data_IF_214393407104
#
_entry.id   IF_214393407104
#
_cell.length_a   1.000
_cell.length_b   1.000
_cell.length_c   1.000
_cell.angle_alpha   90.00
_cell.angle_beta   90.00
_cell.angle_gamma   90.00
#
_symmetry.space_group_name_H-M   'P 1'
#
loop_
_entity.id
_entity.type
_entity.pdbx_description
1 polymer ?
#
# COMPACT_ATOMS: atom_id res chain seq x y z
N UNK A 1 63.95 -65.76 19.79
CA UNK A 1 64.07 -64.51 19.70
C UNK A 1 63.59 -63.71 19.30
N UNK A 2 63.03 -62.65 19.02
CA UNK A 2 62.34 -61.56 18.72
C UNK A 2 61.55 -61.77 17.10
N UNK A 3 60.09 -61.79 17.45
CA UNK A 3 58.72 -60.88 17.65
C UNK A 3 58.94 -60.13 16.91
N UNK A 4 57.66 -60.37 15.62
CA UNK A 4 56.83 -59.52 15.19
C UNK A 4 56.24 -59.36 13.91
N UNK A 5 54.78 -60.17 13.90
CA UNK A 5 53.22 -59.21 13.95
C UNK A 5 53.24 -58.75 12.95
N UNK A 6 52.29 -59.40 11.81
CA UNK A 6 51.36 -58.52 11.33
C UNK A 6 49.88 -59.48 11.40
N UNK A 7 49.18 -58.86 11.71
CA UNK A 7 47.41 -59.22 12.07
C UNK A 7 47.02 -58.72 10.49
N UNK A 8 46.28 -59.97 10.48
CA UNK A 8 45.41 -60.02 8.94
C UNK A 8 44.53 -59.18 8.31
N UNK A 9 44.32 -58.16 7.65
CA UNK A 9 42.91 -57.91 7.09
C UNK A 9 42.24 -58.58 6.94
N UNK A 10 40.31 -58.51 7.16
CA UNK A 10 39.22 -58.53 6.25
C UNK A 10 38.89 -58.21 5.81
N UNK A 11 38.76 -57.46 4.95
CA UNK A 11 37.75 -56.59 4.31
C UNK A 11 36.29 -56.90 4.08
N UNK A 12 35.42 -56.44 4.99
CA UNK A 12 33.67 -56.53 4.80
C UNK A 12 33.21 -55.19 3.73
N UNK A 13 32.74 -55.82 2.66
CA UNK A 13 31.97 -54.49 2.18
C UNK A 13 30.66 -54.28 2.18
N UNK A 14 30.50 -53.43 2.96
CA UNK A 14 28.91 -52.79 2.97
C UNK A 14 28.54 -52.01 2.01
N UNK A 15 27.81 -52.54 1.41
CA UNK A 15 26.82 -51.78 0.63
C UNK A 15 25.99 -50.33 1.23
N UNK A 16 26.06 -49.34 1.72
CA UNK A 16 25.30 -48.38 1.56
C UNK A 16 24.51 -47.68 0.42
N UNK A 17 23.46 -48.51 0.75
CA UNK A 17 22.03 -47.53 0.16
C UNK A 17 21.43 -46.51 0.52
N UNK A 18 22.03 -45.03 -0.30
CA UNK A 18 21.38 -43.88 -0.76
C UNK A 18 20.40 -43.99 -0.78
N UNK A 19 19.49 -43.38 0.39
CA UNK A 19 18.25 -43.04 0.38
C UNK A 19 18.09 -41.77 0.19
N UNK A 20 17.42 -41.48 -1.28
CA UNK A 20 17.35 -40.11 -1.97
C UNK A 20 16.29 -39.45 -1.37
N UNK A 21 16.23 -38.74 0.13
CA UNK A 21 15.66 -37.85 0.51
C UNK A 21 15.25 -36.72 -0.63
N UNK A 22 14.17 -36.83 -1.20
CA UNK A 22 13.38 -36.12 -1.90
C UNK A 22 13.10 -34.65 -0.76
N UNK A 23 14.20 -33.21 -1.10
CA UNK A 23 12.97 -32.11 -0.97
C UNK A 23 11.91 -31.67 -1.45
N UNK A 24 10.80 -32.00 -0.67
CA UNK A 24 9.67 -31.73 -1.00
C UNK A 24 8.46 -32.30 0.03
N UNK A 25 8.12 -30.80 0.19
CA UNK A 25 6.44 -30.83 0.97
C UNK A 25 6.77 -30.16 2.48
N UNK A 26 7.09 -28.96 2.69
CA UNK A 26 7.68 -28.65 4.28
C UNK A 26 5.71 -28.22 4.38
N UNK A 27 5.26 -29.41 5.05
CA UNK A 27 4.18 -29.77 5.85
C UNK A 27 4.23 -28.63 7.39
N UNK A 28 3.77 -27.59 7.29
CA UNK A 28 3.83 -26.67 8.91
C UNK A 28 2.48 -27.62 9.40
N UNK A 29 3.10 -27.45 10.90
CA UNK A 29 1.78 -28.36 11.99
C UNK A 29 0.46 -27.47 11.42
N UNK A 30 -0.54 -28.51 11.83
CA UNK A 30 -1.87 -28.49 11.76
C UNK A 30 -2.43 -27.67 12.13
N UNK A 31 -1.86 -26.69 12.92
CA UNK A 31 -1.82 -25.79 14.23
C UNK A 31 -1.04 -24.43 13.67
N UNK A 32 -0.67 -24.18 11.91
CA UNK A 32 -0.23 -23.02 11.70
C UNK A 32 -0.48 -22.32 10.69
N UNK A 33 -0.62 -21.06 9.99
CA UNK A 33 -1.19 -20.75 8.66
C UNK A 33 0.35 -19.78 8.54
N UNK A 34 0.64 -20.21 7.01
CA UNK A 34 1.53 -18.93 6.46
C UNK A 34 0.86 -17.37 5.87
N UNK A 35 1.79 -16.53 5.90
CA UNK A 35 1.50 -15.01 6.03
C UNK A 35 2.40 -14.47 5.27
N UNK A 36 1.96 -14.02 3.84
CA UNK A 36 2.89 -13.20 2.95
C UNK A 36 2.27 -11.75 3.63
N UNK A 37 3.16 -10.66 4.09
CA UNK A 37 2.58 -9.64 4.23
C UNK A 37 3.94 -8.36 3.91
N UNK A 38 2.91 -7.45 3.33
CA UNK A 38 3.69 -5.98 3.39
C UNK A 38 4.57 -5.51 4.36
N UNK A 39 5.75 -4.83 3.98
CA UNK A 39 6.41 -4.22 5.44
C UNK A 39 6.20 -3.14 5.49
N UNK A 40 4.85 -2.78 5.70
CA UNK A 40 4.94 -1.45 5.97
C UNK A 40 4.91 -1.13 7.90
N UNK A 41 5.09 -0.03 8.28
CA UNK A 41 4.85 0.26 10.22
C UNK A 41 4.57 -0.81 11.09
N UNK A 42 2.86 -0.53 10.66
CA UNK A 42 2.15 -0.95 11.31
C UNK A 42 1.59 -2.56 10.96
N UNK A 43 2.08 -3.00 9.94
CA UNK A 43 1.99 -4.75 9.41
C UNK A 43 3.19 -4.57 10.25
N UNK A 44 4.55 -4.70 10.55
CA UNK A 44 5.34 -4.77 11.30
C UNK A 44 4.71 -5.08 12.74
N UNK A 45 3.86 -4.08 13.13
CA UNK A 45 3.36 -3.85 14.57
C UNK A 45 2.37 -5.43 14.64
N UNK A 46 2.24 -5.64 13.63
CA UNK A 46 0.83 -6.82 13.90
C UNK A 46 1.71 -8.14 14.25
N UNK A 47 2.72 -8.04 13.10
CA UNK A 47 3.88 -9.07 13.26
C UNK A 47 4.46 -9.26 15.11
N UNK A 48 4.95 -8.35 15.29
CA UNK A 48 5.66 -8.11 17.09
C UNK A 48 3.82 -8.95 18.04
N UNK A 49 2.92 -8.37 17.79
CA UNK A 49 1.83 -8.67 18.69
C UNK A 49 0.96 -9.47 18.45
N UNK A 50 1.44 -10.45 17.17
CA UNK A 50 0.77 -11.77 17.04
C UNK A 50 1.25 -12.69 17.62
N UNK A 51 2.64 -13.37 18.61
CA UNK A 51 2.85 -14.00 19.57
C UNK A 51 2.03 -14.29 20.45
N UNK A 52 2.42 -12.81 20.82
CA UNK A 52 1.56 -12.73 22.49
C UNK A 52 0.35 -12.62 22.43
N UNK A 53 -0.54 -12.28 21.37
CA UNK A 53 -1.76 -12.14 21.52
C UNK A 53 -2.82 -13.41 21.13
N UNK A 54 -2.38 -13.62 19.72
CA UNK A 54 -3.02 -14.60 18.81
C UNK A 54 -2.99 -15.72 18.89
N UNK A 55 -1.21 -16.06 18.74
CA UNK A 55 -0.69 -17.35 18.87
C UNK A 55 -0.69 -17.96 20.26
N UNK A 56 -0.50 -17.15 21.31
CA UNK A 56 -0.98 -17.41 22.59
C UNK A 56 -2.46 -17.73 22.83
N UNK A 57 -2.97 -17.25 22.60
CA UNK A 57 -4.67 -17.24 22.85
C UNK A 57 -5.61 -18.56 21.89
N UNK A 58 -5.03 -18.47 20.73
CA UNK A 58 -5.65 -19.61 19.78
C UNK A 58 -4.64 -21.07 20.10
N UNK A 59 -3.60 -21.16 20.07
CA UNK A 59 -2.54 -22.06 19.89
C UNK A 59 -1.98 -21.72 18.74
N UNK A 60 -2.57 -20.89 17.51
CA UNK A 60 -2.18 -20.99 15.72
C UNK A 60 -1.45 -20.21 16.08
N UNK A 61 -0.14 -20.94 15.17
CA UNK A 61 1.27 -20.12 14.81
C UNK A 61 1.34 -19.70 13.47
N UNK A 62 1.73 -18.13 13.66
CA UNK A 62 1.52 -17.45 12.03
C UNK A 62 3.34 -17.63 11.69
N UNK A 63 3.37 -17.85 10.62
CA UNK A 63 4.64 -17.41 10.05
C UNK A 63 4.41 -16.67 8.87
N UNK A 64 5.36 -15.76 9.16
CA UNK A 64 5.35 -14.25 8.29
C UNK A 64 6.15 -14.41 7.34
N UNK A 65 6.48 -14.16 5.67
CA UNK A 65 7.52 -13.59 4.97
C UNK A 65 6.50 -12.48 4.90
N UNK A 66 7.44 -11.10 5.36
CA UNK A 66 7.49 -9.93 4.82
C UNK A 66 8.25 -9.21 4.13
N UNK A 67 7.59 -8.68 3.21
CA UNK A 67 8.49 -8.57 1.97
C UNK A 67 8.26 -6.73 1.70
N UNK A 68 8.92 -5.67 1.04
CA UNK A 68 8.66 -4.34 0.38
C UNK A 68 7.36 -4.42 -0.39
N UNK A 69 6.76 -3.39 -0.79
CA UNK A 69 5.29 -3.27 -1.61
C UNK A 69 5.92 -3.97 -3.01
N UNK A 70 6.36 -3.69 -4.19
CA UNK A 70 6.72 -4.04 -5.04
C UNK A 70 6.92 -5.57 -5.17
N UNK A 71 7.34 -6.50 -4.19
CA UNK A 71 8.26 -7.31 -3.77
C UNK A 71 7.10 -8.47 -3.30
N UNK A 72 6.57 -7.89 -2.43
CA UNK A 72 4.89 -8.49 -1.79
C UNK A 72 4.28 -8.84 -3.14
N UNK A 73 3.68 -7.85 -3.47
CA UNK A 73 3.28 -8.35 -4.81
C UNK A 73 3.31 -8.88 -5.66
N UNK A 74 4.42 -8.73 -6.51
CA UNK A 74 5.26 -10.00 -7.46
C UNK A 74 5.12 -11.31 -6.95
N UNK A 75 5.34 -11.60 -5.42
CA UNK A 75 5.24 -13.13 -4.85
C UNK A 75 3.91 -13.11 -4.57
N UNK A 76 3.01 -12.37 -4.28
CA UNK A 76 1.51 -12.71 -3.97
C UNK A 76 0.98 -13.06 -5.61
N UNK A 77 1.02 -12.23 -6.27
CA UNK A 77 0.32 -12.51 -7.93
C UNK A 77 1.41 -13.99 -8.41
N UNK A 78 2.11 -14.42 -7.89
CA UNK A 78 2.75 -15.54 -8.97
C UNK A 78 2.36 -16.93 -7.89
N UNK A 79 2.31 -16.46 -6.23
CA UNK A 79 1.99 -17.57 -5.87
C UNK A 79 0.09 -18.13 -5.83
N UNK A 80 -0.57 -16.81 -6.07
CA UNK A 80 -2.07 -16.89 -5.81
C UNK A 80 -2.36 -17.38 -6.90
N UNK A 81 -1.90 -16.87 -8.60
CA UNK A 81 -2.57 -17.19 -9.94
C UNK A 81 -2.02 -18.69 -10.16
N UNK A 82 -1.15 -18.82 -9.58
CA UNK A 82 -0.50 -19.97 -9.73
C UNK A 82 -1.24 -21.56 -8.87
N UNK A 83 -1.93 -20.98 -7.82
CA UNK A 83 -3.07 -21.41 -6.59
C UNK A 83 -1.47 -22.45 -5.89
N UNK A 84 -0.28 -21.84 -5.82
CA UNK A 84 0.61 -23.30 -5.20
C UNK A 84 0.29 -23.80 -3.50
N UNK A 85 -0.32 -22.56 -3.29
CA UNK A 85 -0.63 -23.08 -1.94
C UNK A 85 0.66 -22.67 -0.81
N UNK A 86 1.49 -21.54 -0.77
CA UNK A 86 2.99 -21.74 -0.17
C UNK A 86 2.40 -20.99 1.31
N UNK A 87 1.40 -20.11 0.38
CA UNK A 87 1.49 -18.42 1.50
C UNK A 87 -1.05 -19.16 1.66
N UNK A 88 -1.19 -19.26 3.47
CA UNK A 88 -2.66 -18.98 3.23
C UNK A 88 -3.26 -18.02 3.19
N UNK A 89 -2.74 -17.00 3.58
CA UNK A 89 -3.28 -15.40 4.10
C UNK A 89 -2.17 -14.56 3.00
N UNK A 90 -2.69 -13.55 2.39
CA UNK A 90 -1.73 -12.51 1.72
C UNK A 90 -1.80 -11.63 2.00
N UNK A 91 -1.58 -9.79 2.01
CA UNK A 91 -2.03 -8.70 2.85
C UNK A 91 -2.17 -8.20 0.62
N UNK A 92 -3.14 -7.90 0.52
CA UNK A 92 -3.71 -7.95 -0.92
C UNK A 92 -4.67 -6.01 -0.59
N UNK A 93 -4.96 -5.71 -2.07
CA UNK A 93 -5.66 -4.26 -2.04
C UNK A 93 -7.12 -4.16 -2.92
N UNK A 94 -7.87 -3.04 -2.30
CA UNK A 94 -8.83 -3.42 -3.34
C UNK A 94 -8.85 -3.49 -4.85
N UNK A 95 -7.36 -2.49 -5.14
CA UNK A 95 -7.05 -3.04 -6.89
C UNK A 95 -7.02 -4.96 -7.38
N UNK A 96 -6.27 -5.66 -6.18
CA UNK A 96 -5.99 -7.06 -6.76
C UNK A 96 -7.41 -7.88 -6.22
N UNK A 97 -8.07 -7.25 -5.13
CA UNK A 97 -9.38 -8.80 -4.57
C UNK A 97 -10.44 -8.46 -5.64
N UNK A 98 -10.84 -7.44 -6.59
CA UNK A 98 -11.99 -8.29 -7.78
C UNK A 98 -11.50 -9.11 -8.50
N UNK A 99 -10.05 -8.73 -9.31
CA UNK A 99 -9.01 -9.23 -9.85
C UNK A 99 -9.35 -10.57 -9.58
N UNK A 100 -8.61 -11.21 -8.48
CA UNK A 100 -8.62 -12.36 -8.28
C UNK A 100 -9.61 -13.08 -7.35
N UNK A 101 -10.83 -12.27 -7.42
CA UNK A 101 -11.93 -13.21 -6.85
C UNK A 101 -12.76 -13.54 -8.65
N UNK A 102 -12.40 -12.81 -9.33
CA UNK A 102 -12.92 -13.17 -10.78
C UNK A 102 -12.41 -14.11 -11.06
N UNK A 103 -11.23 -14.31 -10.95
CA UNK A 103 -10.35 -15.62 -11.21
C UNK A 103 -10.47 -16.93 -10.62
N UNK A 104 -10.90 -16.86 -9.39
CA UNK A 104 -11.53 -17.61 -8.56
C UNK A 104 -10.36 -18.19 -7.74
N UNK A 105 -8.85 -16.94 -7.40
CA UNK A 105 -7.79 -16.89 -6.55
C UNK A 105 -7.96 -16.94 -5.21
N UNK A 106 -8.83 -16.40 -4.77
CA UNK A 106 -9.37 -16.24 -3.58
C UNK A 106 -10.39 -16.68 -2.86
N UNK A 107 -10.91 -17.04 -1.41
CA UNK A 107 -11.99 -17.67 -0.58
C UNK A 107 -12.73 -16.69 -0.47
N UNK A 108 -13.99 -17.22 -0.67
CA UNK A 108 -15.40 -15.63 -0.42
C UNK A 108 -15.44 -15.73 1.06
N UNK A 109 -15.65 -14.68 1.78
CA UNK A 109 -15.28 -15.02 3.24
C UNK A 109 -17.13 -14.68 3.63
N UNK A 110 -18.30 -14.63 3.16
CA UNK A 110 -19.62 -14.59 3.40
C UNK A 110 -19.98 -15.53 4.88
N UNK A 111 -19.56 -16.28 4.55
CA UNK A 111 -19.71 -17.74 5.54
C UNK A 111 -19.40 -17.47 6.74
N UNK A 112 -17.99 -17.16 6.32
CA UNK A 112 -17.09 -16.85 7.81
C UNK A 112 -18.19 -15.61 8.63
N UNK A 113 -18.21 -14.60 7.93
CA UNK A 113 -18.62 -12.97 8.51
C UNK A 113 -19.56 -13.38 8.99
N UNK A 114 -20.66 -14.69 8.38
CA UNK A 114 -21.96 -14.94 8.67
C UNK A 114 -22.14 -15.48 10.21
N UNK A 115 -20.82 -16.66 10.37
CA UNK A 115 -20.64 -17.15 11.43
C UNK A 115 -19.89 -16.49 12.57
N UNK A 116 -19.23 -15.82 12.36
CA UNK A 116 -18.44 -14.99 12.91
C UNK A 116 -18.82 -13.30 13.49
N UNK A 117 -20.11 -13.26 14.28
CA UNK A 117 -20.99 -12.28 15.03
C UNK A 117 -20.20 -11.42 15.63
N UNK A 118 -18.93 -11.46 16.20
CA UNK A 118 -18.17 -10.69 16.70
C UNK A 118 -17.19 -9.80 16.03
N UNK A 119 -17.24 -10.05 14.72
CA UNK A 119 -16.50 -9.23 13.77
C UNK A 119 -16.86 -8.34 13.36
N UNK A 120 -17.99 -8.09 13.52
CA UNK A 120 -18.71 -6.58 13.00
C UNK A 120 -19.19 -6.33 11.46
N UNK A 121 -19.35 -6.79 10.88
CA UNK A 121 -18.88 -6.68 8.95
C UNK A 121 -19.47 -5.22 9.12
N UNK A 122 -20.29 -4.93 9.70
CA UNK A 122 -21.28 -3.71 9.62
C UNK A 122 -20.21 -2.37 10.01
N UNK A 123 -19.49 -2.20 10.82
CA UNK A 123 -18.93 -1.71 11.34
C UNK A 123 -17.68 -1.24 10.42
N UNK A 124 -17.48 -1.86 9.90
CA UNK A 124 -16.32 -1.70 8.82
C UNK A 124 -16.98 -0.71 7.72
N UNK A 125 -16.20 0.43 7.53
CA UNK A 125 -16.79 1.54 6.63
C UNK A 125 -16.87 1.43 4.60
N UNK A 126 -18.14 1.58 4.66
CA UNK A 126 -18.61 1.14 3.40
C UNK A 126 -17.50 1.39 2.26
N UNK A 127 -16.96 2.17 2.07
CA UNK A 127 -16.19 2.42 0.48
C UNK A 127 -15.76 1.59 0.74
N UNK A 128 -14.67 1.28 1.74
CA UNK A 128 -13.89 -0.29 2.16
C UNK A 128 -14.30 -1.19 2.31
N UNK A 129 -15.46 -1.07 2.41
CA UNK A 129 -16.22 -2.83 2.25
C UNK A 129 -16.03 -3.08 1.07
N UNK A 130 -17.12 -2.42 0.28
CA UNK A 130 -17.26 -1.89 -0.81
C UNK A 130 -16.29 -2.51 -1.80
N UNK A 131 -15.10 -1.53 -1.79
CA UNK A 131 -13.75 -1.70 -2.41
C UNK A 131 -12.98 -3.14 -2.46
N UNK A 132 -13.85 -4.18 -0.98
CA UNK A 132 -13.52 -5.69 -0.92
C UNK A 132 -14.33 -6.51 -1.69
N UNK A 133 -15.08 -6.34 -2.26
CA UNK A 133 -16.35 -6.91 -2.47
C UNK A 133 -16.59 -7.27 -4.12
N UNK A 134 -16.61 -8.09 -4.76
CA UNK A 134 -16.73 -8.58 -6.44
C UNK A 134 -17.83 -8.22 -7.07
N UNK A 135 -17.97 -8.94 -7.93
CA UNK A 135 -19.26 -7.98 -8.92
C UNK A 135 -20.46 -9.63 -8.89
N UNK A 136 -19.59 -10.90 -8.04
CA UNK A 136 -20.86 -11.59 -7.73
C UNK A 136 -21.65 -11.04 -5.94
N UNK A 137 -21.13 -10.19 -5.79
CA UNK A 137 -21.51 -9.46 -4.37
C UNK A 137 -21.01 -10.00 -3.22
N UNK A 138 -19.85 -10.82 -3.62
CA UNK A 138 -19.01 -11.26 -2.52
C UNK A 138 -17.95 -10.56 -1.74
N UNK A 139 -17.65 -10.68 -0.30
CA UNK A 139 -16.48 -10.23 0.08
C UNK A 139 -15.28 -11.57 0.00
N UNK A 140 -14.22 -10.81 -0.16
CA UNK A 140 -13.10 -11.96 -0.90
C UNK A 140 -12.18 -11.42 0.24
N UNK A 141 -12.00 -10.27 1.15
CA UNK A 141 -10.70 -9.75 1.78
C UNK A 141 -11.44 -9.04 2.89
N UNK A 142 -10.76 -9.16 4.18
CA UNK A 142 -11.01 -7.70 5.23
C UNK A 142 -9.59 -6.87 5.42
N UNK A 143 -10.09 -5.46 5.41
CA UNK A 143 -9.25 -4.86 5.72
C UNK A 143 -8.24 -5.10 6.96
N UNK A 144 -6.80 -4.60 6.47
CA UNK A 144 -6.05 -4.36 7.87
C UNK A 144 -6.04 -3.07 8.10
N UNK A 145 -6.18 -1.92 7.43
CA UNK A 145 -6.49 -0.75 7.40
C UNK A 145 -6.82 -0.08 6.05
N UNK A 146 -7.75 1.16 6.08
CA UNK A 146 -7.57 2.01 4.85
C UNK A 146 -7.34 3.16 5.17
N UNK A 147 -7.20 3.91 3.74
CA UNK A 147 -6.50 5.52 3.90
C UNK A 147 -7.11 5.68 2.40
N UNK A 148 -6.88 7.33 2.16
CA UNK A 148 -6.69 8.32 1.28
C UNK A 148 -5.65 8.85 1.33
N UNK A 149 -5.68 10.23 0.33
CA UNK A 149 -4.48 10.92 0.14
C UNK A 149 -4.64 12.37 1.13
N UNK A 150 -3.57 13.07 1.67
CA UNK A 150 -3.61 14.32 1.92
C UNK A 150 -2.36 14.76 2.23
N UNK A 151 -1.97 16.09 2.26
CA UNK A 151 -1.02 16.49 2.19
C UNK A 151 -0.55 17.11 3.94
N UNK A 152 0.45 16.31 3.99
CA UNK A 152 0.99 16.85 5.30
C UNK A 152 2.16 17.92 5.26
N UNK A 153 2.19 18.71 6.76
CA UNK A 153 2.84 19.52 6.71
C UNK A 153 3.60 20.04 7.97
N UNK A 154 4.64 20.75 8.39
CA UNK A 154 5.29 21.01 9.38
C UNK A 154 5.13 22.54 8.97
N UNK A 155 3.61 22.55 10.11
CA UNK A 155 2.84 24.01 10.72
C UNK A 155 4.36 24.78 10.93
N UNK A 156 5.11 24.01 11.93
CA UNK A 156 6.24 24.85 12.73
C UNK A 156 7.12 25.72 11.60
N UNK A 157 7.56 24.99 10.90
CA UNK A 157 8.34 25.41 9.54
C UNK A 157 7.54 26.48 8.65
N UNK A 158 6.38 26.82 8.45
CA UNK A 158 5.38 27.35 7.89
C UNK A 158 5.05 28.49 8.46
N UNK A 159 5.04 28.58 9.97
CA UNK A 159 4.60 29.83 10.54
C UNK A 159 5.36 30.32 10.87
N UNK A 160 7.28 29.69 11.30
CA UNK A 160 8.45 30.62 11.45
C UNK A 160 8.48 31.49 10.03
N UNK A 161 8.17 31.25 8.76
CA UNK A 161 8.34 31.28 7.65
C UNK A 161 7.22 33.04 7.25
N UNK A 162 5.98 32.70 8.50
CA UNK A 162 4.72 33.32 8.09
C UNK A 162 3.69 33.03 6.85
N UNK A 163 3.92 31.72 7.22
CA UNK A 163 3.26 31.34 5.47
C UNK A 163 2.17 30.31 6.11
N UNK A 164 1.04 30.32 5.70
CA UNK A 164 -0.10 29.46 5.77
C UNK A 164 -0.71 28.55 4.88
N UNK A 165 -0.89 27.35 5.33
CA UNK A 165 -1.64 26.63 4.32
C UNK A 165 -3.04 26.66 4.06
N UNK A 166 -3.24 26.52 3.40
CA UNK A 166 -4.81 26.33 2.71
C UNK A 166 -5.42 24.66 2.87
N UNK A 167 -6.61 24.80 3.65
CA UNK A 167 -7.53 23.23 4.28
C UNK A 167 -7.53 22.57 2.94
N UNK A 168 -7.74 23.50 1.86
CA UNK A 168 -8.24 22.85 0.13
C UNK A 168 -7.09 23.27 -0.61
N UNK A 169 -5.53 23.09 -0.89
CA UNK A 169 -4.91 23.30 -1.35
C UNK A 169 -4.81 22.95 -3.01
N UNK A 170 -3.82 24.22 -3.98
CA UNK A 170 -3.89 23.74 -5.14
C UNK A 170 -2.38 23.31 -5.24
N UNK A 171 -2.72 22.66 -6.31
CA UNK A 171 -0.62 21.83 -6.33
C UNK A 171 0.25 23.22 -6.82
N UNK A 172 -0.20 23.97 -7.91
CA UNK A 172 0.31 25.40 -7.28
C UNK A 172 1.08 26.37 -6.77
N UNK A 173 -0.12 26.22 -5.34
CA UNK A 173 0.44 26.69 -4.21
C UNK A 173 1.07 25.91 -2.98
N UNK A 174 0.73 24.41 -3.36
CA UNK A 174 2.03 23.20 -3.21
C UNK A 174 3.44 23.75 -2.95
N UNK A 175 3.07 23.91 -4.95
CA UNK A 175 4.67 24.35 -5.54
C UNK A 175 5.71 25.42 -4.84
N UNK A 176 4.70 26.35 -4.75
CA UNK A 176 4.99 27.91 -4.60
C UNK A 176 5.83 27.67 -2.90
N UNK A 177 4.69 27.18 -1.71
CA UNK A 177 5.18 26.70 -0.82
C UNK A 177 6.42 25.26 -0.31
N UNK A 178 6.58 25.22 -1.18
CA UNK A 178 7.72 24.28 -1.13
C UNK A 178 8.91 25.11 -1.48
N UNK A 179 8.97 25.71 -2.41
CA UNK A 179 10.23 26.28 -3.02
C UNK A 179 10.16 27.47 -1.54
N UNK A 180 9.29 28.18 -1.15
CA UNK A 180 9.66 29.14 0.02
C UNK A 180 10.29 28.13 1.35
N UNK A 181 10.11 26.92 1.05
CA UNK A 181 10.44 26.22 2.76
C UNK A 181 11.48 25.51 2.43
N UNK A 182 11.90 25.32 1.03
CA UNK A 182 13.30 24.45 0.42
C UNK A 182 14.31 25.26 1.49
N UNK A 183 15.30 24.55 2.16
CA UNK A 183 16.19 24.80 3.16
C UNK A 183 15.86 25.74 4.14
N UNK A 184 14.49 25.64 4.45
CA UNK A 184 14.30 26.59 5.61
C UNK A 184 14.88 25.50 7.11
N UNK A 185 15.14 25.02 6.86
CA UNK A 185 16.55 24.17 7.94
C UNK A 185 17.49 24.09 7.44
N UNK A 186 18.42 23.19 7.99
CA UNK A 186 19.64 22.87 7.20
C UNK A 186 19.73 21.51 6.87
N UNK A 187 19.76 21.00 5.39
CA UNK A 187 19.46 19.97 5.03
C UNK A 187 18.24 19.86 4.37
N UNK A 188 17.17 20.74 4.69
CA UNK A 188 15.60 20.25 4.66
C UNK A 188 15.26 20.56 3.41
N UNK A 189 14.75 19.68 2.60
CA UNK A 189 13.87 20.07 1.43
C UNK A 189 12.45 20.69 1.22
N UNK A 190 11.94 21.20 0.35
CA UNK A 190 10.17 21.38 0.81
C UNK A 190 9.44 20.62 0.74
N UNK A 191 9.50 19.57 -0.18
CA UNK A 191 8.80 18.41 -0.45
C UNK A 191 9.36 16.95 -0.38
N UNK A 192 8.78 16.09 0.10
CA UNK A 192 8.77 14.77 -0.24
C UNK A 192 7.56 14.44 -1.54
N UNK A 193 8.18 13.74 -2.59
CA UNK A 193 6.76 13.06 -3.34
C UNK A 193 7.51 11.49 -3.50
N UNK A 194 6.97 10.31 -4.10
CA UNK A 194 7.00 9.18 -4.53
C UNK A 194 7.80 9.06 -5.87
N UNK A 195 9.39 9.10 -6.23
CA UNK A 195 9.81 8.96 -7.25
C UNK A 195 10.48 6.98 -7.23
N UNK A 196 10.08 6.22 -6.45
CA UNK A 196 10.66 4.90 -6.68
C UNK A 196 9.37 4.45 -7.84
N UNK A 197 9.91 3.74 -8.53
CA UNK A 197 9.61 3.06 -9.34
C UNK A 197 8.08 1.67 -9.19
N UNK A 198 6.81 1.45 -9.45
CA UNK A 198 6.18 0.85 -9.10
C UNK A 198 4.86 1.21 -9.17
N UNK A 199 3.91 0.68 -9.98
CA UNK A 199 2.48 0.67 -10.01
C UNK A 199 1.66 1.22 -8.97
N UNK A 200 1.64 0.68 -7.88
CA UNK A 200 1.37 1.32 -6.70
C UNK A 200 2.67 2.29 -5.65
N UNK A 201 3.78 2.26 -6.20
CA UNK A 201 5.14 3.45 -5.90
C UNK A 201 4.51 4.77 -6.59
N UNK A 202 5.37 5.19 -7.35
CA UNK A 202 5.72 6.44 -8.02
C UNK A 202 4.48 7.16 -8.74
N UNK A 203 3.47 5.87 -9.40
CA UNK A 203 2.15 5.72 -10.14
C UNK A 203 1.40 6.25 -9.18
N UNK A 204 0.82 5.62 -8.00
CA UNK A 204 0.01 6.30 -6.89
C UNK A 204 -0.23 7.79 -7.00
N UNK A 205 0.57 8.07 -6.52
CA UNK A 205 0.48 10.09 -6.47
C UNK A 205 0.48 10.16 -7.43
N UNK A 206 1.32 10.06 -8.45
CA UNK A 206 1.28 10.65 -9.71
C UNK A 206 -0.12 10.91 -10.71
N UNK A 207 -0.83 9.52 -10.58
CA UNK A 207 -2.15 9.46 -11.20
C UNK A 207 -3.22 10.23 -10.44
N UNK A 208 -2.87 10.24 -9.50
CA UNK A 208 -3.96 11.66 -8.80
C UNK A 208 -4.07 12.92 -9.04
N UNK A 209 -2.42 13.25 -9.63
CA UNK A 209 -2.05 14.42 -9.77
C UNK A 209 -2.39 14.62 -11.06
N UNK A 210 -2.64 14.04 -12.06
CA UNK A 210 -2.99 13.91 -13.26
C UNK A 210 -4.22 13.77 -14.05
N UNK A 211 -5.31 12.97 -12.56
CA UNK A 211 -6.71 13.40 -12.72
C UNK A 211 -6.60 14.69 -12.39
N UNK A 212 -6.76 15.63 -11.45
CA UNK A 212 -6.62 17.24 -11.15
C UNK A 212 -6.62 17.69 -12.07
N UNK A 213 -5.29 17.90 -12.82
CA UNK A 213 -4.88 18.43 -14.30
C UNK A 213 -5.98 18.08 -15.34
N UNK A 214 -6.28 17.34 -15.05
CA UNK A 214 -7.65 17.05 -16.48
C UNK A 214 -7.23 15.48 -17.13
N UNK A 215 -6.23 15.20 -16.81
CA UNK A 215 -5.71 13.80 -17.67
C UNK A 215 -6.39 12.28 -17.60
N UNK A 216 -5.88 11.60 -17.96
CA UNK A 216 -6.20 10.00 -18.28
C UNK A 216 -5.42 9.06 -18.73
N UNK A 217 -5.51 7.60 -17.87
CA UNK A 217 -4.91 7.05 -18.83
C UNK A 217 -5.60 6.70 -20.19
N UNK A 218 -7.19 6.15 -20.20
CA UNK A 218 -7.59 6.14 -21.07
C UNK A 218 -8.94 6.89 -20.88
N UNK A 219 -9.28 6.94 -22.01
CA UNK A 219 -11.18 7.61 -22.49
C UNK A 219 -12.02 7.17 -22.16
N UNK A 220 -13.18 6.72 -21.79
CA UNK A 220 -14.35 6.05 -22.24
C UNK A 220 -14.20 4.94 -23.41
N UNK A 221 -13.62 5.42 -24.11
CA UNK A 221 -13.84 4.48 -25.37
C UNK A 221 -12.47 3.32 -25.58
N UNK A 222 -11.36 3.75 -24.36
CA UNK A 222 -10.03 2.88 -24.81
C UNK A 222 -9.34 3.46 -25.46
N UNK A 223 -9.14 4.91 -25.80
CA UNK A 223 -8.12 5.44 -26.53
C UNK A 223 -7.00 6.01 -25.06
N UNK A 224 -5.65 5.43 -25.43
CA UNK A 224 -4.77 5.90 -24.68
C UNK A 224 -4.40 7.26 -24.26
N UNK A 225 -3.96 7.97 -23.50
CA UNK A 225 -3.98 9.34 -23.61
C UNK A 225 -2.73 9.87 -22.03
N UNK A 226 -1.64 9.35 -22.15
CA UNK A 226 -0.28 9.54 -21.81
C UNK A 226 0.32 10.78 -21.96
N UNK A 227 0.70 10.40 -23.14
CA UNK A 227 1.00 11.82 -23.84
C UNK A 227 0.44 13.12 -24.17
N UNK A 228 -1.44 12.96 -23.67
CA UNK A 228 -2.21 13.69 -23.90
C UNK A 228 -1.56 15.25 -22.79
N UNK A 229 -1.81 16.36 -23.52
CA UNK A 229 -1.50 17.48 -23.11
C UNK A 229 -1.39 18.02 -21.69
N UNK A 230 -2.71 17.52 -20.77
CA UNK A 230 -3.38 17.57 -19.75
C UNK A 230 -2.30 16.33 -18.80
N UNK A 231 -1.96 15.32 -19.26
CA UNK A 231 -0.74 14.20 -18.72
C UNK A 231 0.34 14.59 -18.29
N UNK A 232 0.31 14.91 -20.05
CA UNK A 232 1.96 15.65 -19.74
C UNK A 232 2.63 16.84 -18.96
N UNK A 233 1.69 17.60 -19.02
CA UNK A 233 1.57 18.78 -18.07
C UNK A 233 1.23 18.47 -16.43
N UNK A 234 0.51 17.51 -16.37
CA UNK A 234 0.97 16.75 -14.88
C UNK A 234 2.22 16.48 -14.49
N UNK A 235 2.87 15.52 -15.29
CA UNK A 235 3.75 15.01 -15.34
C UNK A 235 4.90 15.78 -15.46
N UNK A 236 5.20 16.78 -16.13
CA UNK A 236 6.17 17.53 -15.84
C UNK A 236 6.59 18.68 -14.92
N UNK A 237 5.01 19.10 -14.28
CA UNK A 237 4.78 19.80 -12.45
C UNK A 237 5.43 19.00 -11.97
N UNK A 238 5.39 17.41 -11.70
CA UNK A 238 5.34 16.73 -10.67
C UNK A 238 7.06 16.24 -10.65
N UNK A 239 7.62 16.15 -12.30
CA UNK A 239 9.10 15.80 -12.07
C UNK A 239 9.75 17.03 -11.80
N UNK A 240 8.93 18.36 -12.52
CA UNK A 240 9.89 19.44 -12.07
C UNK A 240 9.83 19.82 -10.68
N UNK A 241 8.54 20.01 -9.67
CA UNK A 241 8.49 20.56 -8.49
C UNK A 241 9.61 19.66 -7.64
N UNK A 242 9.51 17.41 -8.01
CA UNK A 242 10.66 16.68 -7.40
C UNK A 242 12.39 17.13 -7.51
N UNK A 243 12.56 17.56 -8.87
CA UNK A 243 13.96 17.89 -9.09
C UNK A 243 14.42 19.76 -8.45
N UNK A 244 13.28 20.02 -8.45
CA UNK A 244 13.31 21.49 -7.94
C UNK A 244 13.90 21.68 -6.12
N UNK A 245 12.64 20.79 -5.59
CA UNK A 245 12.67 21.30 -4.72
C UNK A 245 12.37 19.57 -3.26
N UNK A 246 12.33 18.35 -3.85
CA UNK A 246 12.14 17.04 -3.49
C UNK A 246 13.39 16.92 -2.82
N UNK A 247 13.20 15.67 -2.41
CA UNK A 247 14.38 14.86 -1.34
C UNK A 247 15.37 14.19 -2.46
N UNK A 248 16.57 13.98 -1.63
CA UNK A 248 17.70 13.57 -1.96
C UNK A 248 17.55 12.21 -2.63
N UNK A 249 17.77 11.32 -3.47
CA UNK A 249 17.42 10.32 -3.98
C UNK A 249 16.07 9.82 -4.51
N UNK A 250 15.31 11.03 -4.45
CA UNK A 250 13.79 11.04 -4.86
C UNK A 250 13.51 9.92 -6.00
N UNK A 251 14.38 9.32 -7.12
CA UNK A 251 13.64 8.10 -7.99
C UNK A 251 14.11 7.30 -7.11
N UNK A 252 14.48 6.97 -6.01
CA UNK A 252 14.77 5.81 -4.75
C UNK A 252 13.14 5.86 -3.99
N UNK A 253 12.81 6.93 -3.53
CA UNK A 253 12.03 7.14 -2.35
C UNK A 253 10.65 6.70 -2.70
N UNK A 254 10.32 5.49 -2.00
CA UNK A 254 8.65 5.35 -1.94
C UNK A 254 8.28 5.87 -0.55
N UNK A 255 7.00 5.33 -0.17
CA UNK A 255 6.36 5.54 1.21
C UNK A 255 7.30 5.75 2.52
N UNK A 256 8.02 4.43 2.08
CA UNK A 256 8.71 4.53 4.03
C UNK A 256 10.06 5.67 3.78
N UNK A 257 10.72 5.49 2.59
CA UNK A 257 11.55 6.73 2.44
C UNK A 257 10.70 8.16 3.06
N UNK A 258 9.61 8.44 2.51
CA UNK A 258 9.34 9.77 3.11
C UNK A 258 8.83 9.90 3.19
N UNK A 259 8.01 8.83 4.57
CA UNK A 259 7.69 8.43 6.31
C UNK A 259 9.09 9.01 6.76
N UNK A 260 9.86 8.39 6.36
CA UNK A 260 11.31 8.54 7.07
C UNK A 260 12.06 9.94 6.94
N UNK A 261 11.63 10.61 5.29
CA UNK A 261 12.16 12.00 6.03
C UNK A 261 11.51 12.91 6.54
N UNK A 262 10.08 12.92 6.69
CA UNK A 262 9.40 13.73 7.39
C UNK A 262 9.30 13.19 8.69
N UNK A 263 9.61 12.13 9.14
CA UNK A 263 9.78 11.82 10.37
C UNK A 263 11.32 12.10 10.97
N UNK A 264 12.21 12.01 10.63
CA UNK A 264 13.61 12.42 10.59
C UNK A 264 13.75 14.56 10.56
N UNK A 265 12.34 15.25 9.53
CA UNK A 265 12.73 16.28 9.79
C UNK A 265 13.35 16.84 8.50
N UNK A 266 13.65 16.29 7.25
CA UNK A 266 14.09 16.72 6.00
C UNK A 266 13.39 17.01 5.26
N UNK A 267 11.77 16.84 5.11
CA UNK A 267 11.34 17.62 4.28
C UNK A 267 10.01 18.57 5.25
N UNK A 268 9.18 19.23 4.38
CA UNK A 268 9.01 20.69 5.23
C UNK A 268 7.41 19.77 4.84
N UNK A 269 7.53 19.45 3.58
CA UNK A 269 6.00 18.73 3.05
C UNK A 269 5.90 17.44 2.45
N UNK A 270 4.69 16.72 2.56
CA UNK A 270 4.72 15.27 1.94
C UNK A 270 2.78 14.95 1.47
N UNK A 271 2.93 14.81 0.69
CA UNK A 271 1.47 14.46 -0.42
C UNK A 271 1.45 12.73 -0.53
N UNK A 272 0.73 12.00 1.14
CA UNK A 272 0.68 11.10 0.53
C UNK A 272 -0.49 10.30 1.16
N UNK A 273 -0.44 8.87 1.50
CA UNK A 273 -1.30 8.17 2.29
C UNK A 273 -2.06 8.55 3.60
N UNK A 274 -2.99 8.68 4.40
CA UNK A 274 -3.23 9.09 5.49
C UNK A 274 -2.74 8.59 6.65
N UNK A 275 -2.22 7.02 6.28
CA UNK A 275 -2.49 6.16 7.22
C UNK A 275 -0.96 6.90 7.97
N UNK A 276 -0.10 7.46 7.48
CA UNK A 276 1.33 8.34 8.28
C UNK A 276 1.18 8.74 9.31
N UNK A 277 0.18 9.31 9.22
CA UNK A 277 -0.08 10.73 10.54
C UNK A 277 -0.29 9.95 11.55
N UNK A 278 -0.68 8.84 12.23
CA UNK A 278 -0.95 8.11 13.22
C UNK A 278 0.43 8.04 13.76
N UNK A 279 1.19 7.14 12.51
CA UNK A 279 2.57 7.09 12.83
C UNK A 279 3.73 8.54 13.31
N UNK A 280 3.38 9.54 12.55
CA UNK A 280 3.98 10.42 12.82
C UNK A 280 3.84 11.83 14.06
N UNK A 281 2.81 11.45 14.45
CA UNK A 281 2.03 11.75 15.38
C UNK A 281 2.02 11.52 16.69
N UNK A 282 2.68 9.99 16.42
CA UNK A 282 2.79 8.93 17.55
C UNK A 282 4.03 9.56 19.13
N UNK A 283 3.80 9.23 20.05
CA UNK A 283 4.79 9.67 21.59
C UNK A 283 5.96 9.83 21.37
N UNK A 284 6.28 8.95 19.96
CA UNK A 284 8.24 8.72 19.94
C UNK A 284 8.53 9.22 18.76
N UNK A 285 7.16 9.71 18.09
CA UNK A 285 7.57 10.39 16.66
C UNK A 285 8.55 12.07 17.29
N UNK A 286 9.34 12.36 16.76
CA UNK A 286 9.95 13.51 16.50
C UNK A 286 9.36 14.88 16.32
N UNK A 287 8.48 14.56 15.40
CA UNK A 287 7.95 15.44 14.55
C UNK A 287 6.28 15.89 15.20
N UNK A 288 5.62 14.82 16.43
CA UNK A 288 4.99 14.48 16.86
C UNK A 288 4.48 16.65 17.59
N UNK A 289 2.73 17.08 16.95
CA UNK A 289 2.94 17.96 17.43
C UNK A 289 2.94 19.23 16.50
N UNK A 290 4.15 19.00 15.87
CA UNK A 290 4.79 19.73 15.07
C UNK A 290 4.05 20.07 13.29
N UNK A 291 3.12 18.69 12.75
CA UNK A 291 2.54 18.97 11.76
C UNK A 291 1.07 19.41 11.46
N UNK A 292 0.55 19.79 10.43
CA UNK A 292 -0.35 19.93 9.92
C UNK A 292 -0.89 19.06 8.65
N UNK A 293 -2.42 19.17 8.38
CA UNK A 293 -2.93 18.26 7.74
C UNK A 293 -3.53 19.21 6.53
N UNK A 294 -3.61 19.16 5.67
CA UNK A 294 -4.57 19.77 4.36
C UNK A 294 -4.99 18.48 3.75
N UNK A 295 -6.22 18.83 2.60
CA UNK A 295 -6.76 18.17 1.84
C UNK A 295 -5.92 17.89 0.38
N UNK A 296 -6.33 16.97 0.06
CA UNK A 296 -5.22 16.71 -1.14
C UNK A 296 -5.67 17.73 -2.12
N UNK A 297 -4.31 18.12 -2.66
CA UNK A 297 -4.17 19.48 -3.43
C UNK A 297 -4.95 19.00 -4.73
N UNK A 298 -5.32 20.25 -5.31
CA UNK A 298 -5.86 19.71 -6.87
C UNK A 298 -5.52 20.78 -7.87
N UNK A 299 -6.24 20.64 -9.14
CA UNK A 299 -6.27 21.91 -10.23
C UNK A 299 -7.84 22.15 -10.82
N UNK A 300 -8.20 20.88 -11.10
CA UNK A 300 -9.46 21.30 -11.71
C UNK A 300 -10.82 20.30 -11.36
N UNK A 301 -10.41 19.44 -10.18
CA UNK A 301 -11.31 18.92 -9.59
C UNK A 301 -11.75 19.02 -7.94
N UNK A 302 -12.53 18.79 -7.75
CA UNK A 302 -13.16 18.89 -6.26
C UNK A 302 -12.50 18.04 -5.37
N UNK A 303 -11.76 17.29 -5.29
CA UNK A 303 -11.08 16.38 -4.73
C UNK A 303 -10.13 15.91 -6.04
N UNK A 304 -8.52 15.34 -4.77
CA UNK A 304 -8.01 14.40 -5.26
C UNK A 304 -7.54 12.81 -4.52
N UNK A 305 -8.31 12.71 -3.55
CA UNK A 305 -7.93 12.34 -2.00
C UNK A 305 -8.36 10.44 -2.96
N UNK A 306 -7.45 9.55 -2.68
CA UNK A 306 -7.79 8.24 -3.36
C UNK A 306 -8.44 7.60 -1.98
N UNK A 307 -8.74 6.33 -2.49
CA UNK A 307 -9.01 5.20 -1.69
C UNK A 307 -8.01 3.98 -2.02
N UNK A 308 -7.62 3.80 -1.05
CA UNK A 308 -6.75 2.55 -0.54
C UNK A 308 -7.02 1.78 0.76
N UNK A 309 -6.90 0.52 0.54
CA UNK A 309 -6.56 -0.43 1.62
C UNK A 309 -5.54 -1.90 1.59
N UNK A 310 -4.87 -1.83 2.72
CA UNK A 310 -4.60 -3.46 3.10
C UNK A 310 -5.11 -4.16 3.32
N UNK A 311 -5.51 -4.81 2.34
CA UNK A 311 -6.94 -5.94 3.38
C UNK A 311 -6.07 -7.49 3.19
N UNK A 312 -6.30 -8.63 4.37
CA UNK A 312 -6.00 -9.50 4.04
C UNK A 312 -6.97 -10.73 3.37
N UNK A 313 -6.47 -11.53 2.12
CA UNK A 313 -7.66 -12.29 1.51
C UNK A 313 -6.84 -13.61 1.65
N UNK A 314 -7.37 -14.49 1.74
CA UNK A 314 -7.54 -15.93 1.83
C UNK A 314 -7.36 -16.75 0.72
N UNK A 315 -6.05 -17.76 0.22
CA UNK A 315 -6.27 -17.91 -0.80
C UNK A 315 -6.91 -19.48 -1.01
N UNK A 316 -7.74 -19.62 -2.17
CA UNK A 316 -8.69 -20.66 -2.56
C UNK A 316 -7.99 -21.53 -2.40
N UNK A 317 -6.76 -22.57 -2.55
CA UNK A 317 -6.27 -23.09 -2.49
C UNK A 317 -5.70 -23.92 -0.62
N UNK A 318 -5.74 -22.64 -0.13
CA UNK A 318 -5.12 -23.05 1.50
C UNK A 318 -6.41 -24.56 2.12
N UNK A 319 -5.79 -25.21 2.96
CA UNK A 319 -6.37 -26.29 3.33
C UNK A 319 -6.38 -26.13 5.16
N UNK A 320 -6.33 -24.75 5.06
CA UNK A 320 -6.23 -24.41 6.17
C UNK A 320 -6.93 -22.53 6.77
N UNK A 321 -8.14 -22.69 5.94
CA UNK A 321 -8.76 -21.34 5.35
C UNK A 321 -9.73 -21.08 7.04
N UNK A 322 -10.21 -22.22 7.69
CA UNK A 322 -10.26 -21.85 9.21
C UNK A 322 -9.90 -21.32 10.00
N UNK A 323 -8.47 -21.82 9.86
CA UNK A 323 -7.24 -21.24 11.06
C UNK A 323 -7.04 -19.60 10.37
N UNK A 324 -6.51 -19.83 8.91
CA UNK A 324 -6.40 -18.28 8.29
C UNK A 324 -7.15 -17.04 8.92
N UNK A 325 -9.09 -17.78 8.52
CA UNK A 325 -9.85 -16.78 8.70
C UNK A 325 -10.15 -16.34 10.50
N UNK A 326 -9.73 -17.38 11.75
CA UNK A 326 -9.44 -16.49 12.54
C UNK A 326 -8.56 -15.85 12.73
N UNK A 327 -7.30 -15.57 12.47
CA UNK A 327 -6.57 -14.84 12.30
C UNK A 327 -6.95 -13.53 11.32
N UNK A 328 -7.46 -13.59 10.01
CA UNK A 328 -7.82 -12.49 9.18
C UNK A 328 -9.19 -11.73 10.76
N UNK A 329 -9.83 -12.09 11.21
CA UNK A 329 -10.94 -11.73 11.84
C UNK A 329 -10.39 -10.92 12.94
N UNK A 330 -9.40 -11.83 13.83
CA UNK A 330 -8.39 -11.11 14.80
C UNK A 330 -7.62 -9.79 14.16
N UNK A 331 -6.63 -9.87 13.29
CA UNK A 331 -6.03 -8.59 12.95
C UNK A 331 -6.95 -7.51 12.28
N UNK A 332 -8.23 -7.51 11.85
CA UNK A 332 -9.09 -7.16 11.22
C UNK A 332 -9.98 -6.19 12.09
N UNK A 333 -10.26 -6.72 13.37
CA UNK A 333 -11.48 -6.76 14.19
C UNK A 333 -10.68 -5.53 15.24
N UNK A 334 -12.09 -4.97 15.97
CA UNK A 334 -12.20 -4.29 16.71
C UNK A 334 -11.03 -4.25 18.23
N UNK A 335 -10.73 -5.66 18.12
CA UNK A 335 -9.92 -6.10 19.71
C UNK A 335 -8.51 -5.62 19.37
N UNK A 336 -8.10 -6.11 17.85
CA UNK A 336 -6.79 -5.73 17.35
C UNK A 336 -6.24 -4.38 17.49
N UNK A 337 -7.28 -3.22 17.39
CA UNK A 337 -7.40 -2.28 17.40
C UNK A 337 -6.82 -1.59 19.06
N UNK A 338 -7.78 -2.27 19.75
CA UNK A 338 -7.84 -2.27 21.23
C UNK A 338 -6.46 -2.39 21.59
N UNK A 339 -6.15 -3.53 21.16
CA UNK A 339 -4.72 -4.14 21.85
C UNK A 339 -3.86 -2.71 21.04
N UNK A 340 -3.59 -2.44 20.21
CA UNK A 340 -2.55 -1.33 19.81
C UNK A 340 -3.21 -0.03 20.09
N UNK A 341 -3.92 0.23 20.64
CA UNK A 341 -4.40 2.07 21.54
C UNK A 341 -3.91 1.84 23.24
N UNK A 342 -4.04 0.29 23.60
CA UNK A 342 -3.80 0.25 25.28
C UNK A 342 -1.80 0.12 24.84
N UNK A 343 -1.58 -0.68 24.17
CA UNK A 343 -0.19 -0.96 24.14
C UNK A 343 0.86 -0.46 23.40
N UNK A 344 0.91 0.38 21.64
CA UNK A 344 1.46 1.09 21.46
C UNK A 344 0.97 2.81 21.09
N UNK A 345 -0.10 3.11 21.60
CA UNK A 345 -0.59 4.23 21.42
C UNK A 345 -1.89 4.52 20.28
N UNK A 346 -2.69 5.46 21.28
CA UNK A 346 -3.85 5.32 19.95
C UNK A 346 -3.50 6.46 18.46
N UNK A 347 -2.98 6.74 18.50
CA UNK A 347 -2.65 7.38 17.47
C UNK A 347 -2.10 6.48 16.37
N UNK A 348 -1.52 5.50 16.62
CA UNK A 348 -0.90 4.37 15.66
C UNK A 348 -1.96 3.33 15.56
N UNK A 349 -3.58 3.44 15.99
CA UNK A 349 -4.44 2.29 15.01
C UNK A 349 -4.16 2.35 13.65
N UNK A 350 -4.18 0.88 13.02
CA UNK A 350 -4.67 0.62 11.90
C UNK A 350 -5.99 1.39 11.48
N UNK A 351 -5.98 2.42 11.36
CA UNK A 351 -7.05 3.47 10.67
C UNK A 351 -7.59 3.18 9.79
N UNK A 352 -9.40 4.07 9.24
CA UNK A 352 -9.75 4.02 8.14
C UNK A 352 -10.10 2.66 7.61
N UNK A 353 -10.46 1.84 8.21
CA UNK A 353 -11.22 0.67 8.34
C UNK A 353 -12.54 0.48 9.12
N UNK A 354 -12.95 1.29 9.92
CA UNK A 354 -14.21 1.06 10.94
C UNK A 354 -14.81 2.19 11.24
N UNK A 355 -15.79 2.48 11.42
CA UNK A 355 -16.70 3.35 11.89
C UNK A 355 -16.37 3.57 13.38
N UNK A 356 -16.22 2.93 14.01
CA UNK A 356 -16.01 2.63 15.80
C UNK A 356 -14.46 3.36 16.33
N UNK A 357 -13.52 2.97 15.50
CA UNK A 357 -12.13 4.12 15.40
C UNK A 357 -12.70 5.63 15.46
N UNK A 358 -13.67 5.88 14.34
CA UNK A 358 -13.72 7.26 14.15
C UNK A 358 -14.56 8.22 15.35
N UNK A 359 -15.37 6.66 16.48
CA UNK A 359 -16.51 7.33 17.19
C UNK A 359 -15.20 6.85 18.67
N UNK A 360 -14.19 6.04 18.73
CA UNK A 360 -13.59 6.32 19.83
C UNK A 360 -13.13 7.80 20.68
N UNK A 361 -13.29 7.56 21.72
CA UNK A 361 -13.12 9.65 22.28
C UNK A 361 -11.49 9.25 22.64
N UNK A 362 -10.46 8.43 22.84
CA UNK A 362 -9.18 7.92 22.77
C UNK A 362 -8.50 8.31 21.97
N UNK A 363 -8.80 7.82 20.46
CA UNK A 363 -8.72 8.11 19.11
C UNK A 363 -8.56 9.23 18.92
N UNK A 364 -9.94 10.10 19.20
CA UNK A 364 -9.92 11.59 18.65
C UNK A 364 -8.89 12.28 19.07
N UNK A 365 -8.59 12.38 20.59
CA UNK A 365 -8.29 12.39 21.26
C UNK A 365 -6.55 12.72 20.78
N UNK A 366 -5.95 11.85 20.67
CA UNK A 366 -4.73 11.51 19.49
C UNK A 366 -4.72 11.76 18.89
N UNK A 367 -5.45 11.38 17.76
CA UNK A 367 -5.33 11.70 16.59
C UNK A 367 -5.84 13.45 16.16
N UNK A 368 -6.57 14.09 16.69
CA UNK A 368 -6.41 15.45 16.13
C UNK A 368 -7.41 16.08 15.24
N UNK A 369 -6.47 16.27 14.18
CA UNK A 369 -6.88 17.40 13.64
C UNK A 369 -6.78 15.81 12.06
N UNK A 370 -5.76 15.11 12.37
CA UNK A 370 -5.77 13.79 11.24
C UNK A 370 -6.86 12.46 11.38
N UNK A 371 -7.16 12.54 12.03
CA UNK A 371 -8.40 11.39 12.23
C UNK A 371 -9.57 12.23 11.75
N UNK A 372 -9.78 13.08 11.72
CA UNK A 372 -11.36 13.68 11.23
C UNK A 372 -10.63 14.03 9.70
N UNK A 373 -9.81 14.70 9.16
CA UNK A 373 -9.62 14.76 7.69
C UNK A 373 -9.38 13.48 6.93
N UNK A 374 -8.69 12.23 7.54
CA UNK A 374 -8.37 10.93 7.15
C UNK A 374 -9.65 10.51 6.79
N UNK A 375 -10.90 10.37 8.00
CA UNK A 375 -12.46 9.69 7.85
C UNK A 375 -12.91 11.04 6.81
N UNK A 376 -13.06 11.94 6.65
CA UNK A 376 -13.40 12.71 5.90
C UNK A 376 -12.93 12.50 3.86
N UNK A 377 -11.54 11.98 3.88
CA UNK A 377 -10.94 11.49 2.97
C UNK A 377 -11.23 10.07 2.28
N UNK A 378 -11.37 9.71 3.33
CA UNK A 378 -11.64 7.85 2.54
C UNK A 378 -13.35 7.72 2.31
N UNK A 379 -13.95 9.06 3.26
CA UNK A 379 -15.83 9.01 3.20
C UNK A 379 -15.85 9.39 1.61
N UNK A 380 -15.61 11.18 0.96
CA UNK A 380 -15.33 11.50 0.07
C UNK A 380 -14.63 11.11 -1.09
N UNK A 381 -14.19 9.86 -1.31
CA UNK A 381 -13.26 9.34 -2.16
C UNK A 381 -14.49 8.59 -2.99
N UNK A 382 -13.85 8.98 -4.57
CA UNK A 382 -15.27 8.75 -5.83
C UNK A 382 -13.83 7.45 -6.52
N UNK A 383 -14.05 6.38 -6.83
CA UNK A 383 -13.17 5.43 -7.62
C UNK A 383 -13.76 5.28 -8.76
N UNK A 384 -15.33 5.64 -8.66
CA UNK A 384 -15.77 5.67 -10.30
C UNK A 384 -16.11 6.84 -10.83
N UNK A 385 -15.47 8.17 -10.37
CA UNK A 385 -15.81 9.46 -10.82
C UNK A 385 -14.39 10.37 -10.62
N UNK A 386 -12.63 9.67 -10.82
CA UNK A 386 -11.31 10.17 -10.38
C UNK A 386 -11.39 11.50 -10.81
N UNK A 387 -11.97 12.10 -12.05
CA UNK A 387 -11.22 13.11 -12.73
C UNK A 387 -12.35 14.04 -13.15
N UNK A 388 -11.90 14.21 -14.23
CA UNK A 388 -13.01 15.45 -15.32
C UNK A 388 -13.81 15.02 -16.38
N UNK A 389 -13.70 13.43 -16.17
CA UNK A 389 -14.26 12.73 -17.21
C UNK A 389 -14.56 11.62 -17.40
N UNK A 390 -15.66 11.18 -18.05
CA UNK A 390 -16.18 9.73 -17.45
C UNK A 390 -14.63 8.66 -18.07
N UNK A 391 -14.42 7.81 -17.26
CA UNK A 391 -13.65 6.68 -17.48
C UNK A 391 -14.09 5.02 -17.81
N UNK A 392 -13.38 4.28 -18.05
CA UNK A 392 -14.12 2.65 -18.24
C UNK A 392 -14.27 1.78 -17.48
N UNK A 393 -13.27 2.07 -16.45
CA UNK A 393 -13.09 1.30 -15.37
C UNK A 393 -12.70 1.87 -13.89
N UNK A 394 -12.70 1.93 -12.55
CA UNK A 394 -12.57 2.30 -11.28
C UNK A 394 -11.56 2.48 -11.26
N UNK A 395 -10.81 3.29 -10.07
CA UNK A 395 -9.82 3.58 -9.60
C UNK A 395 -9.37 5.07 -9.52
N UNK A 396 -8.53 5.94 -8.49
CA UNK A 396 -8.35 6.91 -8.20
C UNK A 396 -6.80 6.97 -8.72
N UNK A 397 -6.13 6.33 -8.11
CA UNK A 397 -4.75 6.05 -8.15
C UNK A 397 -4.14 5.56 -9.19
N UNK A 398 -4.85 3.82 -9.52
CA UNK A 398 -4.67 3.44 -10.31
C UNK A 398 -5.82 2.92 -11.47
N UNK A 399 -5.46 2.29 -12.25
CA UNK A 399 -6.44 1.53 -13.04
C UNK A 399 -6.79 0.17 -13.07
N UNK A 400 -8.52 -0.22 -12.84
CA UNK A 400 -8.99 -1.46 -12.58
C UNK A 400 -9.11 -2.48 -13.60
N UNK A 401 -7.66 -2.89 -14.01
CA UNK A 401 -8.03 -3.53 -15.33
C UNK A 401 -6.53 -4.36 -14.68
N UNK A 402 -6.69 -5.79 -14.92
CA UNK A 402 -5.43 -7.09 -14.71
C UNK A 402 -3.84 -6.26 -15.54
N UNK A 403 -3.77 -5.94 -16.26
CA UNK A 403 -3.10 -5.12 -17.00
C UNK A 403 -1.98 -4.07 -16.54
N UNK A 404 -2.47 -3.37 -15.27
CA UNK A 404 -2.36 -2.11 -14.98
C UNK A 404 -1.17 -2.58 -14.29
N UNK A 405 -0.50 -3.78 -13.89
CA UNK A 405 0.12 -4.02 -12.64
C UNK A 405 1.95 -3.50 -13.64
N UNK A 406 1.75 -4.19 -15.10
CA UNK A 406 2.85 -4.40 -15.80
C UNK A 406 3.02 -3.23 -16.20
N UNK A 407 1.72 -2.26 -16.99
CA UNK A 407 1.69 -1.64 -17.52
C UNK A 407 2.14 -0.33 -16.35
N UNK A 408 1.25 0.16 -15.20
CA UNK A 408 1.98 1.19 -14.89
C UNK A 408 3.51 0.97 -13.83
N UNK A 409 3.83 -0.37 -13.86
CA UNK A 409 5.22 -0.42 -13.45
C UNK A 409 6.42 0.10 -14.64
N UNK A 410 5.93 -0.44 -16.01
CA UNK A 410 7.07 0.09 -16.88
C UNK A 410 6.90 1.60 -17.41
N UNK A 411 5.51 2.09 -17.03
CA UNK A 411 5.27 3.31 -16.93
C UNK A 411 6.10 4.17 -15.91
N UNK A 412 6.07 3.81 -14.77
CA UNK A 412 6.68 4.32 -13.71
C UNK A 412 8.30 4.23 -13.71
N UNK A 413 8.77 3.27 -14.50
CA UNK A 413 9.91 3.26 -14.76
C UNK A 413 10.73 4.16 -15.49
N UNK A 414 9.90 4.44 -16.64
CA UNK A 414 10.33 5.63 -17.23
C UNK A 414 9.92 7.17 -17.11
N UNK A 415 8.76 7.81 -16.41
CA UNK A 415 8.71 8.33 -15.63
C UNK A 415 10.26 8.92 -14.09
N UNK A 416 9.99 7.82 -13.30
CA UNK A 416 11.25 7.64 -12.28
C UNK A 416 12.47 7.84 -13.48
N UNK A 417 12.77 7.45 -14.56
CA UNK A 417 14.22 8.08 -15.00
C UNK A 417 13.83 9.85 -15.64
N UNK A 418 13.06 10.49 -15.89
CA UNK A 418 12.88 11.45 -16.36
C UNK A 418 13.49 12.30 -14.71
N UNK A 419 12.55 11.70 -13.61
CA UNK A 419 12.73 12.20 -12.40
C UNK A 419 14.61 12.60 -12.19
N UNK A 420 15.46 11.39 -12.56
CA UNK A 420 16.41 11.09 -12.43
C UNK A 420 17.61 12.07 -13.36
N UNK A 421 16.98 12.33 -14.30
CA UNK A 421 17.41 13.23 -14.91
C UNK A 421 17.95 12.66 -16.57
N UNK A 422 17.92 11.61 -16.61
CA UNK A 422 18.52 10.16 -17.64
C UNK A 422 17.14 10.42 -18.50
N UNK A 423 16.05 11.13 -18.46
CA UNK A 423 15.38 10.78 -19.85
C UNK A 423 14.56 12.16 -19.79
N UNK A 424 13.88 12.27 -21.27
CA UNK A 424 12.84 14.18 -20.95
C UNK A 424 11.60 13.20 -20.47
N UNK A 425 10.73 14.32 -19.77
CA UNK A 425 8.89 13.28 -19.70
C UNK A 425 8.67 13.36 -21.08
N UNK A 426 8.43 13.90 -22.14
CA UNK A 426 8.52 13.72 -23.52
C UNK A 426 9.14 12.46 -23.70
N UNK A 427 9.88 12.16 -23.86
CA UNK A 427 10.42 10.87 -24.39
C UNK A 427 9.85 9.85 -23.35
N UNK A 428 9.34 9.81 -22.22
CA UNK A 428 9.20 8.91 -21.05
C UNK A 428 7.86 8.64 -21.59
N UNK A 429 6.92 9.74 -22.13
CA UNK A 429 5.09 9.51 -22.20
C UNK A 429 4.66 8.79 -23.22
N UNK A 430 5.89 9.46 -24.27
CA UNK A 430 6.06 8.62 -25.59
C UNK A 430 6.18 7.47 -25.64
N UNK A 431 7.17 7.10 -25.21
CA UNK A 431 7.53 5.71 -24.61
C UNK A 431 6.05 4.79 -23.70
N UNK A 432 5.47 5.41 -23.04
CA UNK A 432 4.64 5.03 -22.00
C UNK A 432 3.14 5.19 -22.50
N UNK A 433 2.71 5.76 -23.84
CA UNK A 433 1.59 5.90 -24.64
C UNK A 433 1.77 4.73 -25.64
N UNK A 434 2.64 4.41 -26.23
CA UNK A 434 2.93 2.84 -26.94
C UNK A 434 2.33 1.92 -26.08
N UNK A 435 2.88 2.00 -24.95
CA UNK A 435 2.47 0.63 -24.12
C UNK A 435 1.33 0.34 -23.74
N UNK A 436 0.81 1.84 -23.45
CA UNK A 436 -0.89 2.24 -22.66
C UNK A 436 -1.50 1.46 -24.41
N UNK A 437 -1.54 1.92 -25.20
CA UNK A 437 -2.06 1.59 -26.65
C UNK A 437 -2.46 -0.19 -26.84
N UNK A 438 -1.16 -0.57 -26.69
CA UNK A 438 -1.14 -2.11 -26.59
C UNK A 438 -2.28 -2.80 -25.58
N UNK A 439 -2.58 -2.05 -24.23
CA UNK A 439 -3.09 -2.85 -23.37
C UNK A 439 -4.77 -2.33 -23.96
N UNK A 440 -4.94 -0.99 -24.37
CA UNK A 440 -6.42 -0.14 -24.76
C UNK A 440 -6.77 -1.41 -25.94
N UNK A 441 -6.33 -1.90 -27.13
CA UNK A 441 -6.14 -2.69 -28.27
C UNK A 441 -7.00 -4.30 -27.26
N UNK A 442 -6.83 -3.85 -26.50
CA UNK A 442 -7.38 -5.66 -25.73
C UNK A 442 -9.17 -5.39 -25.52
N UNK A 443 -9.19 -3.95 -25.60
CA UNK A 443 -10.82 -3.78 -24.87
C UNK A 443 -12.04 -2.62 -25.84
N UNK A 444 -11.26 -2.60 -27.03
CA UNK A 444 -11.69 -1.62 -27.91
C UNK A 444 -12.66 -2.63 -28.56
N UNK A 445 -13.98 -2.42 -28.45
CA UNK A 445 -15.07 -2.76 -29.29
C UNK A 445 -15.72 -3.97 -28.65
N UNK A 446 -15.13 -4.13 -27.63
CA UNK A 446 -15.89 -4.76 -26.25
C UNK A 446 -16.52 -3.90 -25.19
#
# INVERSE_FOLDING_TARGET
MKSLRYGGLVAAVLMVTTACAGAGGGGGAENSINVLMVNNPQMQDLQKLTADNFTKDTGITVNFTVLPENDVRDKISQDFSSQAGQYDVATISNYETPIYAENGWLTPLDDYVAKDTGFDQDDVLEPIRQSLTAADGKVYAQPFYGESSFLMYRKDVLDAKGLAMPEKPTWPQVADIAAAVDGAQPGMKGICLRGQPGWGQLMAPLTTVVNTFGGTWFTKDWQAQLNAPEFKQATEFYVDLVRAHGEAGAPQAGFAECLNNMTQGKVAMWYDATVAAGLLEADDSPVKGKLGFAQAPVVKTDSSAWLYTWAFGIQKASKKADNAWKFVSWASGKGYEELVGKTLGWSRLPDGKRKSTYQRPEYLAAGGSFAKQAEAAIAGAKPTDPGVQERPVSGIQFVGIPEFTDLGTQVSQKISAAIAGATTVDAALDESQALAETVAEKYRGK
#
